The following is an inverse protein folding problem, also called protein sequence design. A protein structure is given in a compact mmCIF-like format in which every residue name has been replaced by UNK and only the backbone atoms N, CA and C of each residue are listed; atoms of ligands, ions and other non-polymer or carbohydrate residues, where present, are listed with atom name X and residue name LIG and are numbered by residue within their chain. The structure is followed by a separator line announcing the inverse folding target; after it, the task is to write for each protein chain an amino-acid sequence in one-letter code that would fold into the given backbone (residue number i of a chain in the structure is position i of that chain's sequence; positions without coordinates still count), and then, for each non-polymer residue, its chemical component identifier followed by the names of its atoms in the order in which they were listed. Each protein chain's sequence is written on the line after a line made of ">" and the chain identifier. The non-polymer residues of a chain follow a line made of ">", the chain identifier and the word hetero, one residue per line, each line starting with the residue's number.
data_IF_762074704747
#
_entry.id   IF_762074704747
#
_cell.length_a   1.000
_cell.length_b   1.000
_cell.length_c   1.000
_cell.angle_alpha   90.00
_cell.angle_beta   90.00
_cell.angle_gamma   90.00
#
_symmetry.space_group_name_H-M   'P 1'
#
loop_
_entity.id
_entity.type
_entity.pdbx_description
1 polymer ?
#
# COMPACT_ATOMS: atom_id res chain seq x y z
N UNK A 1 -19.23 -12.37 -20.19
CA UNK A 1 -19.85 -11.19 -19.58
C UNK A 1 -18.64 -9.94 -18.84
N UNK A 2 -19.33 -9.04 -18.48
CA UNK A 2 -18.57 -7.87 -18.54
C UNK A 2 -18.06 -8.32 -17.12
N UNK A 3 -17.19 -7.93 -16.38
CA UNK A 3 -16.72 -8.16 -15.15
C UNK A 3 -17.70 -7.40 -13.78
N UNK A 4 -18.38 -6.81 -14.08
CA UNK A 4 -19.83 -6.40 -13.03
C UNK A 4 -20.64 -7.04 -13.37
N UNK A 5 -21.14 -7.52 -14.67
CA UNK A 5 -22.37 -8.60 -14.68
C UNK A 5 -21.73 -9.65 -13.63
N UNK A 6 -20.62 -10.63 -14.13
CA UNK A 6 -20.30 -11.49 -13.29
C UNK A 6 -20.18 -11.59 -11.55
N UNK A 7 -19.64 -10.19 -10.77
CA UNK A 7 -20.16 -10.51 -9.72
C UNK A 7 -21.48 -9.97 -9.17
N UNK A 8 -22.16 -9.31 -9.95
CA UNK A 8 -23.85 -9.79 -9.59
C UNK A 8 -24.06 -10.99 -9.38
N UNK A 9 -23.63 -11.33 -10.99
CA UNK A 9 -24.57 -12.85 -11.16
C UNK A 9 -23.96 -13.53 -9.69
N UNK A 10 -22.66 -13.43 -9.39
CA UNK A 10 -22.41 -14.76 -8.52
C UNK A 10 -23.44 -13.95 -6.98
N UNK A 11 -23.15 -12.61 -6.83
CA UNK A 11 -24.15 -12.03 -5.39
C UNK A 11 -25.67 -12.71 -5.55
N UNK A 12 -25.77 -12.62 -6.62
CA UNK A 12 -27.67 -13.13 -6.82
C UNK A 12 -27.69 -14.53 -7.31
N UNK A 13 -26.84 -15.62 -6.95
CA UNK A 13 -26.64 -17.04 -6.81
C UNK A 13 -27.13 -17.49 -8.27
N UNK A 14 -26.65 -16.83 -9.15
CA UNK A 14 -26.71 -16.68 -11.12
C UNK A 14 -25.63 -17.72 -10.99
N UNK A 15 -25.44 -18.55 -11.89
CA UNK A 15 -24.06 -18.99 -12.30
C UNK A 15 -23.43 -18.05 -12.99
N UNK A 16 -22.51 -17.80 -12.71
CA UNK A 16 -21.17 -16.23 -13.89
C UNK A 16 -20.46 -17.49 -15.09
N UNK A 17 -20.13 -16.70 -15.87
CA UNK A 17 -18.92 -17.43 -17.07
C UNK A 17 -17.74 -17.82 -16.23
N UNK A 18 -17.23 -17.22 -14.63
CA UNK A 18 -16.48 -17.72 -14.28
C UNK A 18 -16.62 -17.09 -12.73
N UNK A 19 -15.72 -17.78 -12.19
CA UNK A 19 -15.66 -17.37 -10.43
C UNK A 19 -14.92 -15.84 -10.28
N UNK A 20 -16.24 -14.82 -10.10
CA UNK A 20 -15.43 -13.26 -9.92
C UNK A 20 -14.36 -13.01 -9.16
N UNK A 21 -13.07 -12.43 -9.27
CA UNK A 21 -12.30 -12.41 -7.91
C UNK A 21 -11.59 -11.10 -7.96
N UNK A 22 -11.22 -10.62 -6.79
CA UNK A 22 -9.84 -9.37 -6.98
C UNK A 22 -9.50 -9.54 -5.34
N UNK A 23 -8.21 -8.93 -5.29
CA UNK A 23 -7.60 -9.31 -4.01
C UNK A 23 -7.54 -7.42 -3.38
N UNK A 24 -7.00 -7.39 -1.95
CA UNK A 24 -7.34 -5.63 -1.88
C UNK A 24 -5.68 -5.83 -1.23
N UNK A 25 -4.96 -6.83 -0.92
CA UNK A 25 -3.49 -6.46 -0.40
C UNK A 25 -2.58 -7.28 -1.16
N UNK A 26 -2.42 -6.70 -2.61
CA UNK A 26 -1.29 -6.91 -3.60
C UNK A 26 0.00 -5.77 -2.71
N UNK A 27 1.00 -6.30 -2.55
CA UNK A 27 2.28 -5.94 -2.50
C UNK A 27 3.39 -6.04 -3.52
N UNK A 28 3.87 -4.43 -3.72
CA UNK A 28 4.53 -3.78 -4.69
C UNK A 28 5.44 -4.96 -5.45
N UNK A 29 6.38 -5.78 -4.70
CA UNK A 29 6.77 -6.88 -5.97
C UNK A 29 6.22 -7.42 -6.63
N UNK A 30 4.98 -7.94 -6.75
CA UNK A 30 3.92 -8.70 -7.41
C UNK A 30 3.35 -7.14 -8.75
N UNK A 31 3.29 -6.25 -8.43
CA UNK A 31 2.83 -5.06 -9.40
C UNK A 31 4.52 -5.08 -10.15
N UNK A 32 5.43 -4.99 -9.29
CA UNK A 32 6.69 -4.51 -10.36
C UNK A 32 6.92 -5.82 -11.46
N UNK A 33 6.78 -7.05 -10.76
CA UNK A 33 7.04 -8.29 -11.35
C UNK A 33 6.06 -8.04 -12.93
N UNK A 34 5.00 -8.10 -12.56
CA UNK A 34 3.51 -8.27 -13.93
C UNK A 34 3.72 -7.14 -14.46
N UNK A 35 3.91 -5.97 -14.11
CA UNK A 35 3.98 -4.65 -15.03
C UNK A 35 5.92 -4.26 -15.44
N UNK A 36 6.60 -4.87 -14.73
CA UNK A 36 7.60 -4.49 -15.48
C UNK A 36 8.17 -3.08 -15.25
N UNK A 37 7.72 -2.68 -14.31
CA UNK A 37 8.13 -0.94 -13.82
C UNK A 37 8.01 -1.15 -12.33
N UNK A 38 8.39 -0.10 -11.90
CA UNK A 38 8.58 -0.06 -10.23
C UNK A 38 7.34 0.61 -9.75
N UNK A 39 6.84 0.61 -8.82
CA UNK A 39 5.39 1.32 -8.45
C UNK A 39 5.86 1.39 -6.87
N UNK A 40 4.79 2.59 -6.61
CA UNK A 40 4.97 3.12 -5.18
C UNK A 40 3.30 2.62 -4.58
N UNK A 41 3.06 1.72 -5.05
CA UNK A 41 1.54 1.19 -4.92
C UNK A 41 1.81 -0.23 -3.58
N UNK A 42 1.70 0.17 -2.27
CA UNK A 42 1.83 -0.45 -1.25
C UNK A 42 3.83 -0.91 -0.97
N UNK A 43 4.52 -0.15 -1.56
CA UNK A 43 5.61 0.09 -1.42
C UNK A 43 6.45 0.20 -0.25
N UNK A 44 6.03 -0.05 0.41
CA UNK A 44 6.65 -0.36 2.44
C UNK A 44 6.78 1.28 2.28
N UNK A 45 8.48 1.07 2.93
CA UNK A 45 9.23 2.56 3.25
C UNK A 45 9.36 3.39 2.15
N UNK A 46 9.37 2.75 0.91
CA UNK A 46 9.73 3.73 -0.29
C UNK A 46 8.33 4.75 -0.46
N UNK A 47 7.18 4.21 0.01
CA UNK A 47 5.90 4.80 0.20
C UNK A 47 5.70 5.80 1.30
N UNK A 48 6.49 5.79 2.31
CA UNK A 48 6.73 6.33 3.91
C UNK A 48 7.29 7.60 3.50
N UNK A 49 8.47 7.13 2.80
CA UNK A 49 9.81 7.81 2.22
C UNK A 49 9.05 8.99 0.74
N UNK A 50 8.40 9.14 0.32
CA UNK A 50 7.73 9.72 -0.55
C UNK A 50 7.07 10.21 -0.08
N UNK A 51 6.06 10.11 0.95
CA UNK A 51 4.89 11.24 1.81
C UNK A 51 6.38 12.26 2.27
N UNK A 52 7.08 11.59 3.13
CA UNK A 52 8.34 12.59 4.02
C UNK A 52 9.09 13.59 2.62
N UNK A 53 9.19 13.55 1.76
CA UNK A 53 9.74 14.19 0.63
C UNK A 53 8.73 15.00 -0.35
N UNK A 54 7.17 15.30 0.30
CA UNK A 54 6.37 15.69 0.51
C UNK A 54 5.68 15.77 -1.07
N UNK A 55 5.66 14.20 -1.65
CA UNK A 55 6.01 13.71 -3.22
C UNK A 55 4.50 12.67 -3.02
N UNK A 56 3.41 13.16 -2.24
CA UNK A 56 1.94 12.53 -2.03
C UNK A 56 1.20 12.75 -3.17
N UNK A 57 1.26 13.74 -3.80
CA UNK A 57 0.49 13.52 -5.59
C UNK A 57 1.28 12.42 -6.77
N UNK A 58 2.43 12.49 -6.27
CA UNK A 58 2.74 11.35 -7.48
C UNK A 58 2.50 10.28 -6.66
N UNK A 59 2.68 9.53 -5.30
CA UNK A 59 2.09 8.30 -4.62
C UNK A 59 0.44 7.93 -5.49
N UNK A 60 -0.35 9.44 -5.40
CA UNK A 60 -1.42 9.13 -6.29
C UNK A 60 -1.83 9.01 -7.23
N UNK A 61 -0.92 9.77 -8.17
CA UNK A 61 -0.94 9.61 -9.54
C UNK A 61 -0.35 8.09 -9.68
N UNK A 62 0.83 7.17 -8.99
CA UNK A 62 1.07 5.62 -9.38
C UNK A 62 -0.11 5.26 -9.01
N UNK A 63 -0.86 5.41 -7.57
CA UNK A 63 -2.32 4.46 -7.40
C UNK A 63 -3.48 4.58 -8.55
N UNK A 64 -3.55 5.53 -9.00
CA UNK A 64 -4.40 5.73 -10.09
C UNK A 64 -4.01 4.75 -11.00
N UNK A 65 -2.30 4.83 -11.20
CA UNK A 65 -2.25 4.30 -13.29
C UNK A 65 -1.85 2.65 -12.43
N UNK A 66 -1.26 2.42 -11.80
CA UNK A 66 -0.62 0.95 -11.29
C UNK A 66 -1.69 -0.34 -10.69
N UNK A 67 -2.69 0.46 -10.44
CA UNK A 67 -3.60 -0.27 -9.70
C UNK A 67 -4.88 -0.93 -10.71
N UNK A 68 -5.23 0.46 -11.64
CA UNK A 68 -6.15 -0.69 -12.77
C UNK A 68 -4.98 -1.30 -13.65
N UNK A 69 -3.69 -1.05 -13.74
CA UNK A 69 -3.10 -1.96 -15.05
C UNK A 69 -2.70 -3.24 -14.03
N UNK A 70 -2.59 -3.28 -12.89
CA UNK A 70 -2.62 -4.74 -12.27
C UNK A 70 -3.95 -5.74 -12.73
N UNK A 71 -4.86 -4.81 -12.52
CA UNK A 71 -6.04 -5.49 -12.31
C UNK A 71 -6.72 -5.58 -13.60
N UNK A 72 -6.26 -5.17 -14.57
CA UNK A 72 -6.25 -5.70 -15.82
C UNK A 72 -5.92 -7.09 -15.98
N UNK A 73 -4.25 -6.73 -15.89
CA UNK A 73 -3.03 -7.72 -16.53
C UNK A 73 -3.65 -8.93 -15.93
N UNK A 74 -4.24 -9.06 -14.47
CA UNK A 74 -4.37 -10.32 -13.48
C UNK A 74 -6.18 -10.65 -14.38
N UNK A 75 -6.48 -9.92 -14.95
CA UNK A 75 -8.10 -10.14 -15.39
C UNK A 75 -9.15 -10.04 -14.12
N UNK A 76 -9.10 -9.14 -12.96
CA UNK A 76 -9.62 -8.94 -11.65
C UNK A 76 -11.18 -8.30 -11.86
N UNK A 77 -11.81 -8.81 -11.23
CA UNK A 77 -13.31 -8.59 -11.18
C UNK A 77 -13.86 -7.46 -10.29
N UNK A 78 -12.58 -7.22 -9.37
CA UNK A 78 -13.30 -6.34 -8.32
C UNK A 78 -11.92 -5.50 -8.08
N UNK A 79 -12.28 -4.53 -8.17
CA UNK A 79 -11.40 -3.06 -7.70
C UNK A 79 -11.22 -2.57 -6.09
N UNK A 80 -9.80 -2.90 -5.46
CA UNK A 80 -9.99 -2.12 -4.53
C UNK A 80 -9.92 -0.75 -4.51
N UNK A 81 -10.46 0.30 -3.84
CA UNK A 81 -10.00 1.99 -3.68
C UNK A 81 -9.88 2.21 -2.58
N UNK A 82 -9.16 2.68 -2.06
CA UNK A 82 -8.99 3.07 -1.19
C UNK A 82 -8.54 4.33 -0.83
N UNK A 83 -9.17 5.33 0.67
CA UNK A 83 -8.90 6.15 0.33
C UNK A 83 -7.02 7.26 0.61
N UNK A 84 -6.87 7.99 -0.04
CA UNK A 84 -5.70 8.93 -0.10
C UNK A 84 -5.46 9.90 1.07
N UNK A 85 -4.36 10.38 1.33
CA UNK A 85 -4.30 11.34 2.70
C UNK A 85 -4.69 12.62 1.65
N UNK A 86 -5.09 13.66 2.22
CA UNK A 86 -5.34 15.01 1.64
C UNK A 86 -4.14 15.56 1.19
N UNK A 87 -4.70 16.20 -0.31
CA UNK A 87 -3.45 17.08 -0.34
C UNK A 87 -2.53 18.26 0.13
N UNK A 88 -1.58 18.28 -0.14
CA UNK A 88 -0.12 18.92 1.13
C UNK A 88 0.18 18.02 1.82
N UNK A 89 0.10 16.58 1.92
CA UNK A 89 0.06 15.51 2.78
C UNK A 89 1.29 15.65 3.00
N UNK A 90 2.18 15.97 3.95
CA UNK A 90 3.46 16.10 3.73
C UNK A 90 4.48 16.06 5.94
N UNK A 91 3.89 14.53 5.87
CA UNK A 91 4.22 14.51 7.50
C UNK A 91 6.27 14.87 7.40
N UNK A 92 6.23 15.02 8.69
CA UNK A 92 7.57 15.18 8.87
C UNK A 92 8.54 13.87 9.21
N UNK A 93 9.27 13.69 8.69
CA UNK A 93 10.06 12.61 8.43
C UNK A 93 10.65 12.32 10.00
N UNK A 94 10.90 10.52 10.31
CA UNK A 94 11.39 10.68 11.56
C UNK A 94 12.70 10.43 11.49
N UNK A 95 13.45 10.63 12.04
CA UNK A 95 15.36 10.85 11.84
C UNK A 95 15.79 9.98 11.66
N UNK A 96 16.68 9.39 10.13
CA UNK A 96 17.31 8.14 9.76
C UNK A 96 18.38 7.99 11.01
N UNK A 97 18.23 7.03 11.57
CA UNK A 97 20.08 6.81 12.32
C UNK A 97 20.72 5.75 11.72
N UNK A 98 20.39 4.58 10.91
CA UNK A 98 21.11 4.01 10.34
C UNK A 98 20.58 3.45 8.70
N UNK A 99 21.14 2.32 7.78
CA UNK A 99 20.21 2.14 6.77
C UNK A 99 18.76 1.73 7.01
N UNK A 100 18.85 1.04 8.23
CA UNK A 100 16.86 0.65 8.72
C UNK A 100 16.19 1.03 9.68
N UNK A 101 16.84 1.68 10.57
CA UNK A 101 16.39 2.15 11.98
C UNK A 101 16.11 3.88 11.91
N UNK A 102 14.90 4.04 12.31
CA UNK A 102 14.83 5.15 12.20
C UNK A 102 13.80 5.66 13.77
N UNK A 103 13.79 7.05 14.28
CA UNK A 103 13.44 7.90 15.44
C UNK A 103 12.38 8.40 15.05
N UNK A 104 11.32 8.23 15.86
CA UNK A 104 10.00 9.62 16.08
C UNK A 104 10.82 10.76 16.71
N UNK A 105 9.92 11.60 17.06
CA UNK A 105 9.78 12.81 18.19
C UNK A 105 9.71 12.09 19.42
N UNK A 106 9.36 11.29 19.74
CA UNK A 106 9.26 11.13 21.19
C UNK A 106 10.67 10.03 21.51
N UNK A 107 11.04 9.44 20.24
CA UNK A 107 12.09 9.04 20.67
C UNK A 107 11.84 7.42 20.83
N UNK A 108 10.55 6.56 20.42
CA UNK A 108 10.55 5.30 19.84
C UNK A 108 11.13 5.15 18.74
N UNK A 109 12.41 3.74 18.39
CA UNK A 109 12.34 3.24 17.90
C UNK A 109 11.59 2.35 16.62
N UNK A 110 12.03 2.61 15.14
CA UNK A 110 11.55 1.74 14.18
C UNK A 110 12.54 1.11 13.14
N UNK A 111 11.99 0.52 12.79
CA UNK A 111 12.85 -0.69 12.01
C UNK A 111 12.54 -1.33 10.75
N UNK A 112 13.20 -0.82 9.63
CA UNK A 112 12.54 -1.45 8.04
C UNK A 112 12.63 -2.69 8.46
N UNK A 113 11.78 -3.69 7.91
CA UNK A 113 11.78 -5.24 8.00
C UNK A 113 12.54 -5.66 6.72
N UNK A 114 13.90 -6.70 6.57
CA UNK A 114 14.08 -6.96 5.11
C UNK A 114 13.05 -7.86 4.72
N UNK A 115 12.17 -8.41 5.08
CA UNK A 115 11.44 -8.87 4.63
C UNK A 115 10.10 -8.76 3.98
N UNK A 116 9.72 -7.48 4.48
CA UNK A 116 8.71 -7.29 4.32
C UNK A 116 8.56 -5.46 3.67
N UNK A 117 9.90 -5.04 3.81
CA UNK A 117 10.10 -3.59 3.55
C UNK A 117 8.87 -2.63 4.62
N UNK A 118 8.77 -2.97 5.48
CA UNK A 118 7.25 -2.11 6.91
C UNK A 118 8.59 -1.51 7.72
N UNK A 119 8.29 -0.24 7.69
CA UNK A 119 8.31 0.19 8.86
C UNK A 119 7.98 0.25 10.46
N UNK A 120 8.25 -0.64 10.95
CA UNK A 120 7.99 -1.99 12.35
C UNK A 120 8.27 -1.24 13.41
N UNK A 121 7.41 -1.35 14.85
CA UNK A 121 7.97 -0.88 16.00
C UNK A 121 9.39 -1.32 16.35
N UNK A 122 10.40 -1.40 16.80
CA UNK A 122 11.61 -2.11 17.45
C UNK A 122 11.71 -1.60 18.99
N UNK A 123 11.37 -0.75 19.24
CA UNK A 123 12.03 -0.20 20.94
C UNK A 123 10.82 1.00 21.07
N UNK A 124 9.83 0.45 21.74
CA UNK A 124 9.13 1.43 21.98
C UNK A 124 8.97 2.24 23.63
N UNK A 125 9.31 3.32 23.63
CA UNK A 125 9.30 4.06 24.73
C UNK A 125 8.36 3.91 25.82
N UNK A 126 7.96 3.30 26.57
CA UNK A 126 6.79 2.62 27.38
C UNK A 126 6.67 3.86 28.44
N UNK A 127 5.77 4.78 28.63
CA UNK A 127 5.00 5.27 29.96
C UNK A 127 5.00 4.31 30.67
N UNK A 128 5.11 4.50 31.85
CA UNK A 128 3.97 3.45 32.87
C UNK A 128 3.03 3.62 33.07
N UNK A 129 1.85 2.99 32.98
CA UNK A 129 0.40 3.31 32.79
C UNK A 129 0.25 3.33 33.76
N UNK A 130 0.65 2.88 34.97
CA UNK A 130 0.30 3.13 36.31
C UNK A 130 0.89 4.04 37.00
N UNK A 131 1.40 4.69 38.11
CA UNK A 131 2.49 5.17 38.96
C UNK A 131 2.59 4.35 40.05
#
# INVERSE_FOLDING_TARGET
>A
MLPRERVFAALEHREPDRIPWGEHSIDYNVYEEILGRKTLVQSKIRETRAYWEGRRDEVVECYKRDRIDLIKALEMDIVFVGGVPPKGYHPKPMKQLDHETYEDDNGNLYRVSAITGDLMPYKIKRNPIFP
#
